data_IF_862364548497
#
_entry.id   IF_862364548497
#
_cell.length_a   1.000
_cell.length_b   1.000
_cell.length_c   1.000
_cell.angle_alpha   90.00
_cell.angle_beta   90.00
_cell.angle_gamma   90.00
#
_symmetry.space_group_name_H-M   'P 1'
#
loop_
_entity.id
_entity.type
_entity.pdbx_description
1 polymer ?
#
# COMPACT_ATOMS: atom_id res chain seq x y z
N UNK A 1 -7.11 6.31 20.72
CA UNK A 1 -6.22 5.81 20.12
C UNK A 1 -6.07 4.46 19.99
N UNK A 2 -6.48 4.13 18.79
CA UNK A 2 -7.49 2.68 18.33
C UNK A 2 -6.28 2.29 18.12
N UNK A 3 -5.70 1.00 19.44
CA UNK A 3 -4.95 0.00 18.59
C UNK A 3 -5.93 -1.08 17.68
N UNK A 4 -5.55 -0.64 16.76
CA UNK A 4 -6.65 -1.61 15.93
C UNK A 4 -5.36 -2.39 15.50
N UNK A 5 -5.49 -3.85 16.11
CA UNK A 5 -4.90 -4.94 15.82
C UNK A 5 -5.16 -4.95 14.19
N UNK A 6 -4.67 -4.86 13.40
CA UNK A 6 -5.24 -5.39 11.95
C UNK A 6 -5.12 -7.14 11.41
N UNK A 7 -5.53 -7.76 11.11
CA UNK A 7 -5.60 -9.06 11.05
C UNK A 7 -4.77 -9.59 9.99
N UNK A 8 -3.62 -10.73 10.26
CA UNK A 8 -2.25 -10.68 9.53
C UNK A 8 -3.02 -10.61 7.99
N UNK A 9 -4.04 -11.19 7.13
CA UNK A 9 -4.74 -10.76 5.87
C UNK A 9 -4.92 -9.75 5.71
N UNK A 10 -5.13 -8.77 6.44
CA UNK A 10 -5.45 -7.35 6.19
C UNK A 10 -3.61 -6.47 5.75
N UNK A 11 -2.27 -6.94 6.54
CA UNK A 11 -0.94 -6.74 6.76
C UNK A 11 -0.47 -7.38 5.33
N UNK A 12 -1.31 -8.77 4.35
CA UNK A 12 -0.39 -9.22 3.24
C UNK A 12 -1.48 -8.21 2.70
N UNK A 13 -2.18 -7.96 2.48
CA UNK A 13 -3.00 -7.43 1.78
C UNK A 13 -2.34 -5.81 1.34
N UNK A 14 -1.64 -5.34 2.78
CA UNK A 14 -1.05 -4.13 2.65
C UNK A 14 -0.15 -4.12 1.88
N UNK A 15 0.71 -4.99 2.13
CA UNK A 15 2.10 -5.60 1.30
C UNK A 15 1.83 -5.71 -0.32
N UNK A 16 0.74 -6.35 -0.59
CA UNK A 16 0.94 -6.73 -1.94
C UNK A 16 0.88 -5.25 -2.93
N UNK A 17 -0.40 -4.60 -2.01
CA UNK A 17 -0.51 -3.21 -2.62
C UNK A 17 1.00 -2.34 -2.66
N UNK A 18 1.35 -2.63 -1.90
CA UNK A 18 3.33 -1.98 -1.92
C UNK A 18 4.17 -2.33 -3.02
N UNK A 19 3.79 -3.79 -3.26
CA UNK A 19 4.42 -4.22 -4.66
C UNK A 19 5.59 -3.59 -5.82
N UNK A 20 4.55 -2.71 -6.43
CA UNK A 20 5.07 -1.52 -7.32
C UNK A 20 6.12 -0.76 -7.01
N UNK A 21 5.66 -0.43 -5.53
CA UNK A 21 6.99 0.33 -5.24
C UNK A 21 8.70 -0.62 -4.84
N UNK A 22 8.77 -1.60 -4.68
CA UNK A 22 9.69 -2.63 -4.39
C UNK A 22 10.78 -2.27 -5.83
N UNK A 23 10.42 -2.08 -6.76
CA UNK A 23 10.75 -2.08 -8.33
C UNK A 23 11.76 -0.88 -8.31
N UNK A 24 11.60 0.09 -7.67
CA UNK A 24 12.01 1.76 -7.95
C UNK A 24 12.93 2.24 -7.21
N UNK A 25 13.03 1.48 -6.08
CA UNK A 25 14.40 1.95 -4.93
C UNK A 25 15.34 3.11 -5.55
N UNK A 26 14.94 3.46 -6.84
CA UNK A 26 16.15 4.11 -7.34
C UNK A 26 15.77 5.36 -7.27
N UNK A 27 16.29 6.39 -5.56
CA UNK A 27 16.66 7.66 -5.84
C UNK A 27 15.34 8.47 -5.55
N UNK A 28 14.34 8.68 -5.96
CA UNK A 28 13.02 9.28 -5.76
C UNK A 28 11.75 8.56 -5.19
N UNK A 29 11.44 8.68 -4.01
CA UNK A 29 10.06 8.21 -3.75
C UNK A 29 9.27 8.25 -4.99
N UNK A 30 8.75 6.84 -5.81
CA UNK A 30 7.72 7.42 -6.74
C UNK A 30 6.54 7.32 -6.58
N UNK A 31 5.80 8.65 -7.28
CA UNK A 31 4.31 9.21 -6.65
C UNK A 31 3.77 8.06 -7.66
N UNK A 32 2.58 7.31 -7.05
CA UNK A 32 1.59 6.37 -7.88
C UNK A 32 0.49 7.00 -7.57
N UNK A 33 -0.42 6.81 -8.54
CA UNK A 33 -1.86 7.13 -8.24
C UNK A 33 -2.77 5.97 -7.77
N UNK A 34 -3.18 6.09 -7.11
CA UNK A 34 -4.80 5.33 -6.39
C UNK A 34 -5.38 4.29 -7.11
N UNK A 35 -5.50 4.34 -8.53
CA UNK A 35 -6.39 3.58 -9.83
C UNK A 35 -5.20 2.97 -10.51
N UNK A 36 -3.73 3.20 -10.87
CA UNK A 36 -2.42 2.49 -10.56
C UNK A 36 -2.36 1.58 -9.51
N UNK A 37 -2.67 1.96 -8.29
CA UNK A 37 -2.49 0.93 -7.18
C UNK A 37 -3.12 -0.42 -7.05
N UNK A 38 -4.79 0.09 -7.41
CA UNK A 38 -5.47 -0.20 -7.68
C UNK A 38 -6.01 -1.59 -8.95
N UNK A 39 -5.67 -1.17 -10.03
CA UNK A 39 -5.47 -1.83 -10.92
C UNK A 39 -4.45 -2.93 -10.46
N UNK A 40 -2.75 -2.52 -10.81
CA UNK A 40 -2.17 -3.60 -10.10
C UNK A 40 -2.32 -4.49 -9.17
N UNK A 41 -2.92 -4.31 -8.12
CA UNK A 41 -3.52 -5.01 -6.97
C UNK A 41 -4.64 -6.35 -7.82
N UNK A 42 -5.87 -5.61 -8.28
CA UNK A 42 -6.69 -6.51 -8.97
C UNK A 42 -5.93 -7.55 -10.38
N UNK A 43 -4.47 -6.70 -10.77
CA UNK A 43 -4.09 -8.22 -11.24
C UNK A 43 -3.03 -8.83 -10.92
N UNK A 44 -3.05 -9.24 -10.00
CA UNK A 44 -2.25 -9.52 -8.80
C UNK A 44 -2.62 -10.98 -8.39
N UNK A 45 -3.99 -11.04 -8.56
CA UNK A 45 -4.53 -12.40 -8.49
C UNK A 45 -6.20 -12.59 -9.15
N UNK A 46 -6.36 -13.45 -9.21
CA UNK A 46 -7.47 -13.67 -9.48
C UNK A 46 -8.70 -13.70 -8.90
N UNK A 47 -8.47 -14.07 -7.78
CA UNK A 47 -9.50 -13.87 -6.30
C UNK A 47 -9.29 -12.25 -5.70
N UNK A 48 -8.58 -11.34 -6.20
CA UNK A 48 -8.37 -9.99 -5.74
C UNK A 48 -9.37 -8.79 -5.61
N UNK A 49 -10.20 -8.43 -4.37
CA UNK A 49 -11.48 -7.52 -4.46
C UNK A 49 -11.28 -6.45 -4.26
N UNK A 50 -12.07 -5.41 -4.64
CA UNK A 50 -12.26 -3.78 -4.54
C UNK A 50 -12.04 -3.98 -3.09
N UNK A 51 -12.96 -4.81 -1.94
CA UNK A 51 -12.91 -5.02 -0.64
C UNK A 51 -11.65 -5.59 -0.17
N UNK A 52 -10.92 -6.18 -0.77
CA UNK A 52 -9.65 -6.66 -0.44
C UNK A 52 -8.88 -5.10 -0.33
N UNK A 53 -8.51 -4.77 -1.62
CA UNK A 53 -7.69 -3.62 -1.43
C UNK A 53 -7.98 -1.96 -1.06
N UNK A 54 -9.16 -1.84 -0.32
CA UNK A 54 -9.83 -1.30 0.08
C UNK A 54 -9.64 -1.31 1.48
N UNK A 55 -9.54 -2.74 2.30
CA UNK A 55 -8.87 -3.30 3.67
C UNK A 55 -7.49 -2.81 3.70
N UNK A 56 -6.79 -3.50 2.34
CA UNK A 56 -5.27 -3.38 2.81
C UNK A 56 -4.88 -1.42 2.41
N UNK A 57 -5.50 -1.06 1.82
CA UNK A 57 -5.61 0.59 1.96
C UNK A 57 -4.95 1.50 2.91
N UNK A 58 -6.59 1.12 3.74
CA UNK A 58 -6.53 1.57 5.12
C UNK A 58 -5.65 1.30 6.10
N UNK A 59 -5.25 0.08 6.03
CA UNK A 59 -4.05 -0.58 6.69
C UNK A 59 -2.54 0.52 6.56
N UNK A 60 -2.45 0.80 5.39
CA UNK A 60 -1.45 1.72 4.46
C UNK A 60 -1.34 3.28 4.71
N UNK A 61 -2.45 3.80 4.86
CA UNK A 61 -3.29 5.16 5.37
C UNK A 61 -3.48 5.63 7.02
N UNK A 62 -3.64 4.42 7.74
CA UNK A 62 -4.14 4.34 9.17
C UNK A 62 -2.30 4.64 10.12
N UNK A 63 -1.71 3.60 9.36
CA UNK A 63 -0.31 3.11 9.64
C UNK A 63 0.78 4.23 9.38
N UNK A 64 0.03 5.14 8.51
CA UNK A 64 1.05 6.05 7.42
C UNK A 64 2.47 5.28 6.90
N UNK A 65 2.42 4.79 5.97
CA UNK A 65 3.13 3.94 5.23
C UNK A 65 2.74 4.78 3.78
N UNK A 66 1.28 4.75 4.02
CA UNK A 66 1.39 5.97 2.13
C UNK A 66 1.08 6.93 3.02
N UNK A 67 1.14 8.58 1.93
CA UNK A 67 0.98 9.30 2.42
C UNK A 67 -0.16 9.79 1.22
N UNK A 68 -1.55 10.52 1.23
CA UNK A 68 -2.05 11.35 -0.21
C UNK A 68 -1.36 12.52 -0.34
N UNK A 69 -0.81 12.82 -1.69
CA UNK A 69 -0.61 14.18 -1.97
C UNK A 69 -1.87 14.98 -2.27
N UNK A 70 -2.71 14.59 -2.91
CA UNK A 70 -4.10 14.84 -3.41
C UNK A 70 -4.68 13.49 -3.83
N UNK A 71 -6.06 14.11 -4.12
CA UNK A 71 -7.29 13.14 -4.62
C UNK A 71 -6.91 11.83 -5.37
N UNK A 72 -5.78 11.89 -6.08
CA UNK A 72 -5.25 10.80 -6.71
C UNK A 72 -4.20 9.98 -5.96
N UNK A 73 -3.53 11.38 -5.88
CA UNK A 73 -2.01 10.56 -5.99
C UNK A 73 -1.41 10.58 -4.54
N UNK A 74 -0.37 9.17 -4.40
CA UNK A 74 0.07 8.56 -2.98
C UNK A 74 0.88 8.55 -3.46
N UNK A 75 2.18 8.70 -2.22
CA UNK A 75 3.60 9.24 -1.86
C UNK A 75 3.76 7.11 -1.06
N UNK A 76 4.77 7.00 -0.79
CA UNK A 76 5.61 6.07 0.11
C UNK A 76 5.99 7.05 0.96
N UNK A 77 5.93 6.58 2.16
CA UNK A 77 7.03 7.07 3.70
C UNK A 77 7.69 6.82 3.84
N UNK A 78 9.23 7.34 4.47
CA UNK A 78 9.95 6.45 5.23
C UNK A 78 9.49 5.06 5.47
N UNK A 79 8.84 5.42 6.43
CA UNK A 79 8.07 3.96 7.45
C UNK A 79 7.44 3.35 6.71
N UNK A 80 6.50 2.91 5.78
CA UNK A 80 6.37 2.31 4.36
C UNK A 80 7.22 1.76 4.00
N UNK A 81 8.58 2.50 3.43
CA UNK A 81 9.66 1.60 2.86
C UNK A 81 10.12 1.12 4.02
N UNK A 82 10.39 1.55 5.62
CA UNK A 82 11.40 0.50 5.92
C UNK A 82 10.33 -0.98 6.27
N UNK A 83 9.06 -0.67 6.97
CA UNK A 83 8.20 -1.68 6.38
C UNK A 83 8.47 -2.46 5.48
N UNK A 84 8.64 -2.35 4.54
CA UNK A 84 8.51 -3.00 3.23
C UNK A 84 9.99 -3.84 2.86
N UNK A 85 11.19 -3.44 3.78
CA UNK A 85 12.68 -3.66 3.77
C UNK A 85 12.80 -4.96 5.57
N UNK A 86 11.91 -4.58 5.98
CA UNK A 86 11.65 -5.54 7.30
C UNK A 86 11.52 -7.23 6.49
N UNK A 87 12.56 -8.04 6.14
CA UNK A 87 12.12 -9.30 5.89
C UNK A 87 12.46 -9.76 7.22
#
# INVERSE_FOLDING_TARGET
MTNQDYTERELELAQLILQPYRKVFEYTAPERTIHQLREDFLKSSEEATITEFTAGMRVLLERRYIQRLNDERLELTPAGREWMTQE
#
